data_IF_743063095186
#
_entry.id   IF_743063095186
#
_cell.length_a   1.000
_cell.length_b   1.000
_cell.length_c   1.000
_cell.angle_alpha   90.00
_cell.angle_beta   90.00
_cell.angle_gamma   90.00
#
_symmetry.space_group_name_H-M   'P 1'
#
loop_
_entity.id
_entity.type
_entity.pdbx_description
1 polymer ?
#
# COMPACT_ATOMS: atom_id res chain seq x y z
N UNK A 1 -34.98 64.97 -49.47
CA UNK A 1 -35.58 64.01 -48.45
C UNK A 1 -34.25 63.28 -47.42
N UNK A 2 -33.76 64.08 -46.30
CA UNK A 2 -32.75 63.27 -45.77
C UNK A 2 -32.81 61.63 -45.02
N UNK A 3 -31.57 61.00 -45.90
CA UNK A 3 -32.29 59.98 -45.10
C UNK A 3 -31.09 59.73 -43.96
N UNK A 4 -31.30 59.56 -42.99
CA UNK A 4 -30.93 59.70 -41.76
C UNK A 4 -29.97 57.60 -41.20
N UNK A 5 -28.61 58.45 -41.40
CA UNK A 5 -27.85 56.88 -40.90
C UNK A 5 -28.47 56.46 -39.21
N UNK A 6 -28.91 55.08 -39.54
CA UNK A 6 -28.80 54.58 -37.91
C UNK A 6 -28.13 54.26 -37.11
N UNK A 7 -28.21 55.13 -36.03
CA UNK A 7 -27.63 55.42 -34.99
C UNK A 7 -26.85 53.45 -34.44
N UNK A 8 -25.84 53.71 -34.12
CA UNK A 8 -25.50 52.36 -33.34
C UNK A 8 -25.98 51.86 -32.06
N UNK A 9 -26.59 50.79 -32.29
CA UNK A 9 -27.53 50.13 -31.06
C UNK A 9 -26.54 49.60 -29.82
N UNK A 10 -26.78 51.09 -28.93
CA UNK A 10 -25.77 50.76 -27.89
C UNK A 10 -26.81 49.85 -26.45
N UNK A 11 -25.56 48.75 -26.66
CA UNK A 11 -25.69 47.45 -25.61
C UNK A 11 -25.86 48.09 -24.61
N UNK A 12 -26.79 47.20 -23.20
CA UNK A 12 -27.13 47.49 -21.97
C UNK A 12 -26.24 47.13 -21.41
N UNK A 13 -26.42 47.94 -20.09
CA UNK A 13 -25.32 47.57 -19.03
C UNK A 13 -25.49 46.39 -18.65
N UNK A 14 -26.80 45.99 -18.62
CA UNK A 14 -27.41 44.33 -18.14
C UNK A 14 -26.98 43.33 -19.32
N UNK A 15 -26.43 44.11 -20.51
CA UNK A 15 -26.06 43.02 -21.34
C UNK A 15 -24.78 42.79 -21.37
N UNK A 16 -24.22 44.00 -20.82
CA UNK A 16 -22.71 43.90 -20.87
C UNK A 16 -22.00 43.07 -20.08
N UNK A 17 -22.63 43.35 -18.78
CA UNK A 17 -22.46 42.34 -17.60
C UNK A 17 -22.54 40.58 -17.67
N UNK A 18 -23.59 40.44 -18.56
CA UNK A 18 -23.94 39.35 -18.62
C UNK A 18 -22.63 38.29 -19.90
N UNK A 19 -22.53 39.38 -20.70
CA UNK A 19 -21.22 38.71 -21.88
C UNK A 19 -20.08 39.34 -20.53
N UNK A 20 -19.81 39.81 -19.90
CA UNK A 20 -18.77 39.62 -19.07
C UNK A 20 -18.74 38.42 -17.91
N UNK A 21 -19.39 37.95 -17.50
CA UNK A 21 -20.10 36.98 -16.92
C UNK A 21 -19.62 35.19 -17.65
N UNK A 22 -20.06 35.41 -18.89
CA UNK A 22 -20.04 34.48 -19.71
C UNK A 22 -18.46 34.29 -20.29
N UNK A 23 -18.02 35.71 -20.91
CA UNK A 23 -16.23 34.84 -20.81
C UNK A 23 -15.76 34.62 -19.97
N UNK A 24 -15.80 35.42 -18.55
CA UNK A 24 -15.28 34.74 -17.03
C UNK A 24 -15.86 33.24 -16.97
N UNK A 25 -16.17 32.90 -16.64
CA UNK A 25 -16.63 31.31 -16.82
C UNK A 25 -16.00 30.74 -18.04
N UNK A 26 -16.34 31.25 -19.36
CA UNK A 26 -15.41 30.90 -20.13
C UNK A 26 -14.07 30.18 -20.17
N UNK A 27 -13.54 31.32 -19.91
CA UNK A 27 -11.75 31.96 -19.75
C UNK A 27 -11.58 30.70 -18.75
N UNK A 28 -12.32 30.56 -17.12
CA UNK A 28 -12.38 29.51 -16.27
C UNK A 28 -12.65 28.08 -16.67
N UNK A 29 -13.41 27.99 -17.41
CA UNK A 29 -13.45 26.80 -18.34
C UNK A 29 -12.64 26.03 -19.04
N UNK A 30 -12.43 27.00 -20.19
CA UNK A 30 -11.26 27.26 -21.08
C UNK A 30 -9.39 26.80 -20.10
N UNK A 31 -9.61 27.25 -18.74
CA UNK A 31 -8.40 27.04 -18.28
C UNK A 31 -8.40 25.63 -17.83
N UNK A 32 -9.49 25.66 -17.12
CA UNK A 32 -9.64 24.19 -16.84
C UNK A 32 -9.30 22.69 -17.32
N UNK A 33 -10.23 22.71 -19.14
CA UNK A 33 -10.18 21.58 -20.04
C UNK A 33 -8.49 22.33 -20.74
N UNK A 34 -7.69 23.10 -20.57
CA UNK A 34 -6.29 23.11 -21.07
C UNK A 34 -5.23 22.62 -20.40
N UNK A 35 -5.38 23.00 -19.02
CA UNK A 35 -4.65 22.95 -18.36
C UNK A 35 -4.50 21.41 -17.65
N UNK A 36 -5.53 20.42 -17.84
CA UNK A 36 -5.30 19.65 -17.24
C UNK A 36 -5.13 18.67 -18.08
N UNK A 37 -4.91 18.57 -19.51
CA UNK A 37 -4.56 17.60 -20.77
C UNK A 37 -2.81 18.16 -20.53
N UNK A 38 -2.74 19.19 -20.18
CA UNK A 38 -1.00 20.12 -19.98
C UNK A 38 -0.09 19.75 -19.11
N UNK A 39 -1.16 19.49 -17.81
CA UNK A 39 -0.81 19.11 -16.81
C UNK A 39 -0.40 17.44 -16.56
N UNK A 40 -1.05 16.43 -17.37
CA UNK A 40 -1.51 15.39 -17.31
C UNK A 40 -0.06 15.18 -18.66
N UNK A 41 -0.18 15.78 -19.26
CA UNK A 41 0.99 15.70 -20.11
C UNK A 41 2.75 16.28 -19.62
N UNK A 42 2.60 16.94 -19.02
CA UNK A 42 4.03 17.29 -17.93
C UNK A 42 3.94 16.11 -17.19
N UNK A 43 2.96 15.54 -16.11
CA UNK A 43 3.00 14.94 -15.27
C UNK A 43 3.39 13.35 -16.32
N UNK A 44 2.79 12.87 -17.21
CA UNK A 44 3.18 12.13 -18.31
C UNK A 44 4.62 12.07 -18.39
N UNK A 45 5.20 13.24 -19.28
CA UNK A 45 6.65 13.83 -19.22
C UNK A 45 7.90 13.82 -18.40
N UNK A 46 7.61 14.03 -17.57
CA UNK A 46 8.46 14.39 -16.28
C UNK A 46 8.08 13.90 -14.57
N UNK A 47 6.67 13.34 -14.37
CA UNK A 47 6.02 12.82 -13.13
C UNK A 47 7.21 11.57 -13.06
N UNK A 48 7.01 10.73 -13.86
CA UNK A 48 8.32 9.43 -13.33
C UNK A 48 10.00 10.11 -13.32
N UNK A 49 10.34 11.25 -13.39
CA UNK A 49 11.54 11.56 -12.54
C UNK A 49 11.37 11.83 -10.92
N UNK A 50 9.95 12.30 -10.65
CA UNK A 50 9.91 12.84 -9.11
C UNK A 50 9.65 11.77 -8.91
N UNK A 51 8.50 10.09 -9.56
CA UNK A 51 8.75 8.96 -8.87
C UNK A 51 10.08 8.39 -8.78
N UNK A 52 11.18 8.49 -9.53
CA UNK A 52 12.57 7.74 -9.38
C UNK A 52 13.47 8.28 -8.16
N UNK A 53 13.17 9.94 -8.34
CA UNK A 53 13.56 10.46 -7.01
C UNK A 53 13.74 10.45 -5.68
N UNK A 54 11.72 9.89 -5.52
CA UNK A 54 11.73 9.56 -4.40
C UNK A 54 11.99 7.80 -3.93
N UNK A 55 11.67 7.14 -4.88
CA UNK A 55 12.20 5.88 -4.82
C UNK A 55 13.48 5.61 -4.61
N UNK A 56 14.43 6.03 -5.18
CA UNK A 56 15.93 5.85 -5.05
C UNK A 56 16.56 5.73 -4.07
N UNK A 57 16.34 6.17 -3.05
CA UNK A 57 16.62 5.64 -1.55
C UNK A 57 16.60 4.45 -1.16
N UNK A 58 15.37 3.61 -1.91
CA UNK A 58 14.25 2.35 -1.17
C UNK A 58 15.03 1.54 -2.21
N UNK A 59 15.39 1.77 -3.06
CA UNK A 59 16.76 0.83 -4.60
C UNK A 59 17.42 0.09 -3.80
N UNK A 60 17.60 -1.06 -3.04
CA UNK A 60 18.92 -1.63 -2.64
C UNK A 60 19.38 -2.74 -4.18
N UNK A 61 19.92 -2.12 -4.73
CA UNK A 61 20.27 -2.52 -5.68
C UNK A 61 21.54 -3.77 -5.37
N UNK A 62 21.58 -5.22 -5.79
CA UNK A 62 22.49 -5.87 -5.60
C UNK A 62 23.55 -5.87 -6.70
N UNK A 63 25.25 -6.35 -6.21
CA UNK A 63 26.06 -5.78 -6.83
C UNK A 63 26.14 -6.50 -8.22
N UNK A 64 25.43 -7.85 -8.28
CA UNK A 64 25.45 -8.58 -9.76
C UNK A 64 24.50 -8.20 -10.54
N UNK A 65 23.54 -7.73 -10.06
CA UNK A 65 22.58 -6.76 -11.06
C UNK A 65 22.71 -5.12 -11.57
N UNK A 66 23.89 -4.34 -11.11
CA UNK A 66 24.37 -3.14 -11.30
C UNK A 66 25.47 -4.16 -12.15
N UNK A 67 26.28 -4.78 -12.59
CA UNK A 67 27.37 -5.10 -13.02
C UNK A 67 26.75 -5.61 -14.60
N UNK A 68 25.60 -6.75 -13.94
CA UNK A 68 24.93 -6.84 -15.36
C UNK A 68 24.04 -5.96 -16.18
N UNK A 69 23.91 -4.48 -15.44
CA UNK A 69 22.99 -3.83 -16.15
C UNK A 69 23.97 -3.06 -16.68
N UNK A 70 25.16 -2.93 -16.15
CA UNK A 70 26.35 -1.92 -16.74
C UNK A 70 26.94 -2.51 -18.05
N UNK A 71 27.30 -3.59 -18.00
CA UNK A 71 28.02 -4.32 -19.00
C UNK A 71 26.44 -4.61 -20.44
N UNK A 72 25.26 -4.62 -20.42
CA UNK A 72 24.28 -4.73 -21.10
C UNK A 72 23.89 -3.09 -21.96
N UNK A 73 24.48 -2.36 -20.86
CA UNK A 73 24.71 -0.79 -21.69
C UNK A 73 25.97 -0.34 -22.16
N UNK A 74 26.95 -1.22 -22.09
CA UNK A 74 28.18 -1.10 -22.65
C UNK A 74 27.80 -1.77 -24.01
N UNK A 75 27.33 -2.63 -24.13
CA UNK A 75 27.03 -3.78 -24.76
C UNK A 75 25.89 -3.23 -26.45
N UNK A 76 24.92 -2.69 -25.42
CA UNK A 76 23.97 -1.98 -26.20
C UNK A 76 24.87 -1.03 -27.08
N UNK A 77 25.41 -0.20 -26.24
CA UNK A 77 26.54 1.31 -27.24
C UNK A 77 27.25 0.40 -28.22
N UNK A 78 28.08 -0.70 -28.10
CA UNK A 78 28.39 -1.35 -29.00
C UNK A 78 27.81 -1.27 -29.63
N UNK A 79 26.62 -2.34 -29.90
CA UNK A 79 26.26 -2.54 -30.92
C UNK A 79 25.51 -1.38 -31.87
N UNK A 80 24.97 -0.41 -31.63
CA UNK A 80 24.27 0.79 -32.23
C UNK A 80 25.73 1.45 -32.63
N UNK A 81 26.67 1.77 -31.94
CA UNK A 81 27.49 2.40 -32.62
C UNK A 81 28.31 1.54 -33.75
N UNK A 82 28.61 0.55 -33.72
CA UNK A 82 29.20 -0.31 -34.68
C UNK A 82 28.32 -0.45 -35.95
N UNK A 83 26.48 -0.90 -35.53
CA UNK A 83 25.62 -0.47 -36.60
C UNK A 83 25.93 0.75 -37.58
N UNK A 84 25.14 1.86 -36.56
CA UNK A 84 25.86 2.90 -36.99
C UNK A 84 27.34 2.99 -37.96
N UNK A 85 28.15 3.06 -37.61
CA UNK A 85 29.49 3.01 -38.38
C UNK A 85 29.00 1.94 -40.07
N UNK A 86 28.60 0.67 -39.50
CA UNK A 86 28.48 -0.23 -41.06
C UNK A 86 27.85 0.35 -41.56
N UNK A 87 26.79 0.51 -41.51
CA UNK A 87 25.01 0.25 -42.30
C UNK A 87 24.79 1.41 -42.56
N UNK A 88 25.04 2.43 -41.74
CA UNK A 88 24.22 4.15 -41.60
C UNK A 88 25.53 4.80 -42.74
N UNK A 89 26.43 5.03 -42.09
CA UNK A 89 27.58 6.35 -42.18
C UNK A 89 29.11 5.95 -42.02
N UNK A 90 29.58 6.00 -42.36
CA UNK A 90 31.55 5.88 -41.83
C UNK A 90 32.01 6.63 -41.65
N UNK A 91 30.99 7.68 -40.73
CA UNK A 91 31.52 9.00 -39.97
C UNK A 91 30.57 9.10 -39.01
N UNK A 92 29.74 8.29 -38.47
CA UNK A 92 28.66 7.80 -37.26
C UNK A 92 29.45 8.28 -36.02
N UNK A 93 29.13 9.24 -35.71
CA UNK A 93 29.86 9.84 -34.22
C UNK A 93 29.21 8.95 -32.83
N UNK A 94 30.08 9.01 -32.06
CA UNK A 94 29.94 8.54 -30.62
C UNK A 94 28.78 9.47 -29.55
N UNK A 95 28.48 10.40 -29.75
CA UNK A 95 27.59 11.17 -29.54
C UNK A 95 26.01 11.02 -29.97
N UNK A 96 25.99 10.30 -31.13
CA UNK A 96 24.54 9.84 -31.83
C UNK A 96 24.36 8.71 -31.52
N UNK A 97 25.23 7.47 -30.64
CA UNK A 97 25.11 6.36 -30.41
C UNK A 97 24.76 6.69 -28.79
N UNK A 98 25.48 7.38 -28.13
CA UNK A 98 24.73 8.21 -27.01
C UNK A 98 23.56 8.38 -26.44
N UNK A 99 23.43 9.47 -27.52
CA UNK A 99 21.98 10.12 -27.90
C UNK A 99 20.79 8.85 -28.03
N UNK A 100 21.30 7.93 -28.94
CA UNK A 100 20.01 6.44 -29.40
C UNK A 100 20.05 5.57 -27.69
N UNK A 101 21.44 5.53 -27.28
CA UNK A 101 21.15 4.97 -25.78
C UNK A 101 20.20 5.58 -25.02
N UNK A 102 20.51 6.90 -24.57
CA UNK A 102 19.93 7.47 -23.72
C UNK A 102 18.12 7.53 -24.17
N UNK A 103 18.22 8.04 -25.53
CA UNK A 103 16.17 7.90 -25.44
C UNK A 103 15.89 6.44 -25.73
N UNK A 104 16.95 5.12 -25.55
CA UNK A 104 16.14 3.91 -25.65
C UNK A 104 16.02 3.63 -23.77
N UNK A 105 17.13 4.32 -23.00
CA UNK A 105 16.92 4.29 -21.54
C UNK A 105 15.42 4.65 -21.56
N UNK A 106 15.19 5.94 -21.69
CA UNK A 106 14.37 6.90 -21.30
C UNK A 106 12.93 6.47 -21.60
N UNK A 107 12.67 5.75 -22.91
CA UNK A 107 11.74 5.18 -23.31
C UNK A 107 11.44 3.86 -22.60
N UNK A 108 12.27 3.31 -22.55
CA UNK A 108 12.30 2.26 -21.68
C UNK A 108 11.60 2.23 -20.18
N UNK A 109 12.92 3.22 -19.26
CA UNK A 109 11.91 3.78 -18.05
C UNK A 109 10.63 4.44 -18.20
N UNK A 110 10.37 5.32 -19.38
CA UNK A 110 8.89 6.04 -19.21
C UNK A 110 7.77 4.36 -19.69
N UNK A 111 7.62 3.76 -20.48
CA UNK A 111 7.24 2.50 -20.66
C UNK A 111 6.86 1.76 -19.71
N UNK A 112 7.42 1.29 -18.44
CA UNK A 112 7.42 0.46 -17.28
C UNK A 112 6.73 1.44 -16.45
N UNK A 113 7.00 2.36 -15.66
CA UNK A 113 6.27 3.54 -15.65
C UNK A 113 4.75 3.99 -15.91
N UNK A 114 4.78 3.93 -16.80
CA UNK A 114 3.10 4.38 -17.33
C UNK A 114 2.54 2.51 -17.14
N UNK A 115 3.15 1.48 -17.52
CA UNK A 115 2.74 0.16 -17.14
C UNK A 115 2.46 -0.35 -15.55
N UNK A 116 3.26 0.24 -14.68
CA UNK A 116 3.24 0.13 -13.42
C UNK A 116 1.63 1.40 -12.85
N UNK A 117 2.14 2.50 -13.22
CA UNK A 117 0.88 3.35 -13.02
C UNK A 117 -0.45 2.83 -13.64
N UNK A 118 -0.70 2.25 -14.93
CA UNK A 118 -1.77 1.69 -15.37
C UNK A 118 -2.51 0.38 -14.41
N UNK A 119 -1.44 -0.47 -14.37
CA UNK A 119 -1.67 -1.79 -13.59
C UNK A 119 -2.02 -0.81 -12.02
N UNK A 120 -1.10 0.08 -11.37
CA UNK A 120 -2.06 0.36 -9.78
C UNK A 120 -3.05 1.14 -10.22
N UNK A 121 -3.36 1.93 -11.13
CA UNK A 121 -4.77 2.25 -11.25
C UNK A 121 -5.75 1.52 -11.59
N UNK A 122 -5.54 0.66 -12.58
CA UNK A 122 -7.17 -0.71 -12.26
C UNK A 122 -6.83 -1.71 -11.29
N UNK A 123 -5.76 -1.56 -10.71
CA UNK A 123 -6.25 -2.32 -9.23
C UNK A 123 -6.81 -1.87 -7.83
N UNK A 124 -7.59 -0.92 -8.23
CA UNK A 124 -8.22 -0.05 -7.62
C UNK A 124 -9.91 0.12 -7.69
N UNK A 125 -10.61 -0.84 -6.76
CA UNK A 125 -12.04 -0.93 -7.42
C UNK A 125 -13.16 0.32 -6.94
N UNK A 126 -12.98 1.25 -6.36
CA UNK A 126 -13.75 2.18 -6.12
C UNK A 126 -13.29 3.86 -6.60
N UNK A 127 -14.69 4.51 -6.94
CA UNK A 127 -14.90 5.92 -7.30
C UNK A 127 -14.14 6.76 -6.33
N UNK A 128 -14.18 6.76 -4.39
CA UNK A 128 -13.78 7.11 -3.60
C UNK A 128 -12.47 7.49 -3.52
N UNK A 129 -11.51 6.33 -4.04
CA UNK A 129 -10.08 6.34 -4.85
C UNK A 129 -9.52 7.06 -5.30
N UNK A 130 -10.41 7.94 -6.09
CA UNK A 130 -9.76 9.18 -7.58
C UNK A 130 -10.06 10.50 -6.61
N UNK A 131 -10.35 10.50 -5.02
CA UNK A 131 -9.80 11.83 -4.62
C UNK A 131 -8.31 11.44 -3.82
N UNK A 132 -7.34 12.79 -4.31
CA UNK A 132 -6.06 12.23 -3.24
C UNK A 132 -6.10 12.33 -2.36
N UNK A 133 -7.11 12.50 -1.26
CA UNK A 133 -7.26 11.79 -0.06
C UNK A 133 -7.33 9.71 0.10
N UNK A 134 -8.18 10.09 -0.92
CA UNK A 134 -8.06 8.24 -0.99
C UNK A 134 -7.13 7.53 -1.31
N UNK A 135 -6.44 7.89 -2.56
CA UNK A 135 -4.95 7.27 -2.69
C UNK A 135 -4.13 7.59 -1.85
N UNK A 136 -3.86 8.13 -1.30
CA UNK A 136 -2.67 8.70 -0.21
C UNK A 136 -3.10 7.66 1.11
N UNK A 137 -4.71 7.17 1.34
CA UNK A 137 -4.78 6.38 2.15
C UNK A 137 -4.66 5.10 2.38
N UNK A 138 -4.58 4.77 0.31
CA UNK A 138 -4.48 3.16 0.17
C UNK A 138 -3.17 3.24 0.43
N UNK A 139 -1.79 3.82 -0.06
CA UNK A 139 -0.50 3.79 -0.17
C UNK A 139 -0.76 3.85 1.18
N UNK A 140 -0.66 4.42 2.32
CA UNK A 140 -0.49 4.97 3.94
C UNK A 140 -0.86 3.22 4.35
N UNK A 141 -2.01 2.61 4.14
CA UNK A 141 -2.02 1.00 4.36
C UNK A 141 -1.57 0.19 4.12
N UNK A 142 -1.16 0.23 2.48
CA UNK A 142 0.11 -0.80 2.22
C UNK A 142 1.35 -0.21 3.02
N UNK A 143 1.97 0.78 3.06
CA UNK A 143 3.31 1.04 4.06
C UNK A 143 3.22 0.45 5.36
N UNK A 144 1.96 0.51 5.76
CA UNK A 144 1.61 0.14 7.54
C UNK A 144 1.76 -1.30 7.68
N UNK A 145 1.37 -2.14 6.87
CA UNK A 145 1.50 -3.51 6.70
C UNK A 145 2.90 -3.89 6.47
N UNK A 146 3.68 -3.47 5.43
CA UNK A 146 4.83 -3.35 4.57
C UNK A 146 5.79 -3.84 6.10
N UNK A 147 5.87 -2.45 7.30
CA UNK A 147 6.48 -1.91 8.61
C UNK A 147 6.00 -3.61 9.68
N UNK A 148 4.72 -3.67 9.27
CA UNK A 148 4.44 -4.99 10.57
C UNK A 148 4.88 -6.14 9.63
N UNK A 149 4.55 -6.39 8.43
CA UNK A 149 5.41 -7.39 8.13
C UNK A 149 6.76 -7.68 8.12
N UNK A 150 7.47 -6.74 8.47
CA UNK A 150 9.26 -6.71 8.77
C UNK A 150 9.41 -7.03 9.84
N UNK A 151 8.81 -6.37 10.64
CA UNK A 151 8.38 -5.88 12.30
C UNK A 151 8.36 -8.33 12.43
N UNK A 152 7.27 -8.94 11.97
CA UNK A 152 6.92 -10.17 12.22
C UNK A 152 8.20 -11.05 11.77
N UNK A 153 8.81 -10.95 10.68
CA UNK A 153 9.69 -11.42 10.12
C UNK A 153 10.90 -11.50 11.10
N UNK A 154 11.11 -10.45 11.48
CA UNK A 154 12.29 -9.96 12.56
C UNK A 154 12.21 -11.22 13.43
N UNK A 155 10.69 -10.81 14.31
CA UNK A 155 10.74 -11.90 15.22
C UNK A 155 10.74 -13.28 15.13
N UNK A 156 10.03 -13.46 13.98
CA UNK A 156 10.53 -15.12 13.44
C UNK A 156 12.18 -15.62 13.47
N UNK A 157 12.40 -14.69 12.38
CA UNK A 157 13.91 -15.23 12.26
C UNK A 157 14.92 -15.31 13.45
N UNK A 158 14.43 -14.60 14.88
CA UNK A 158 14.90 -14.48 16.22
C UNK A 158 14.28 -15.84 16.96
N UNK A 159 13.01 -15.92 16.51
CA UNK A 159 12.47 -16.87 18.00
C UNK A 159 12.11 -17.99 16.82
N UNK A 160 12.48 -18.01 15.75
CA UNK A 160 12.68 -19.25 14.56
C UNK A 160 10.48 -19.94 14.95
N UNK A 161 9.89 -18.91 14.73
CA UNK A 161 8.48 -19.00 14.38
C UNK A 161 7.49 -17.49 14.58
N UNK A 162 6.68 -18.15 13.91
CA UNK A 162 5.94 -16.37 14.79
C UNK A 162 4.98 -16.46 15.49
N UNK A 163 4.64 -15.45 15.54
CA UNK A 163 3.99 -14.82 17.04
C UNK A 163 2.90 -15.86 17.29
N UNK A 164 2.03 -16.23 18.41
CA UNK A 164 0.95 -17.04 18.41
C UNK A 164 0.51 -16.44 19.85
N UNK A 165 -0.98 -16.62 20.53
CA UNK A 165 -1.54 -17.23 21.31
C UNK A 165 -0.84 -18.07 22.39
N UNK A 166 -0.58 -17.47 23.32
CA UNK A 166 -0.01 -18.39 24.41
C UNK A 166 -1.04 -19.51 24.96
N UNK A 167 -1.44 -20.49 24.81
CA UNK A 167 -2.60 -21.46 25.54
C UNK A 167 -3.17 -21.43 26.60
N UNK A 168 -4.20 -21.67 26.74
CA UNK A 168 -5.47 -22.55 27.82
C UNK A 168 -4.11 -23.21 28.89
N UNK A 169 -3.39 -22.71 29.58
CA UNK A 169 -2.65 -23.07 31.05
C UNK A 169 -2.85 -21.95 31.41
N UNK A 170 -2.25 -22.31 33.15
CA UNK A 170 -1.99 -20.94 33.97
C UNK A 170 -1.24 -19.52 33.48
N UNK A 171 -0.82 -20.02 32.38
CA UNK A 171 -0.18 -18.63 31.31
C UNK A 171 -1.47 -17.78 30.79
N UNK A 172 -2.57 -18.15 30.86
CA UNK A 172 -3.72 -17.69 30.29
C UNK A 172 -3.90 -16.34 31.11
N UNK A 173 -3.41 -16.18 32.16
CA UNK A 173 -3.63 -14.70 33.11
C UNK A 173 -2.85 -13.91 32.97
N UNK A 174 -1.22 -14.13 31.96
CA UNK A 174 -0.49 -13.74 32.18
C UNK A 174 -0.12 -13.00 30.63
N UNK A 175 -1.06 -13.28 29.41
CA UNK A 175 -0.76 -13.47 28.21
C UNK A 175 -0.96 -12.15 27.75
N UNK A 176 -0.37 -12.25 26.62
CA UNK A 176 -0.49 -10.72 26.14
C UNK A 176 -1.05 -10.79 24.60
N UNK A 177 -1.20 -9.93 24.05
CA UNK A 177 -1.54 -10.31 22.54
C UNK A 177 0.36 -9.79 21.80
N UNK A 178 -0.53 -10.94 20.48
CA UNK A 178 0.85 -11.26 19.70
C UNK A 178 1.44 -9.90 19.24
N UNK A 179 1.06 -8.77 19.10
CA UNK A 179 1.33 -7.31 18.88
C UNK A 179 2.40 -6.58 19.63
N UNK A 180 1.94 -7.03 21.33
CA UNK A 180 2.91 -6.69 21.91
C UNK A 180 4.80 -7.22 22.26
N UNK A 181 4.41 -8.52 21.25
CA UNK A 181 5.66 -9.06 21.02
C UNK A 181 6.29 -8.44 19.74
N UNK A 182 5.64 -7.64 19.03
CA UNK A 182 6.34 -7.01 17.67
C UNK A 182 6.77 -5.70 18.39
N UNK A 183 6.46 -5.07 19.32
CA UNK A 183 6.85 -3.53 19.55
C UNK A 183 8.53 -3.78 19.67
N UNK A 184 9.28 -4.20 20.33
CA UNK A 184 10.95 -4.31 19.97
C UNK A 184 11.11 -4.28 18.65
N UNK A 185 10.17 -5.27 17.39
CA UNK A 185 11.09 -4.79 15.90
C UNK A 185 10.38 -3.60 15.38
N UNK A 186 9.65 -2.97 15.83
CA UNK A 186 8.83 -1.51 15.30
C UNK A 186 9.27 -0.44 15.49
N UNK A 187 10.71 -0.49 16.65
CA UNK A 187 11.14 0.65 17.48
C UNK A 187 10.20 0.79 18.29
N UNK A 188 9.71 -0.02 19.10
CA UNK A 188 8.68 0.58 20.15
C UNK A 188 9.59 -0.19 21.43
N UNK A 189 10.67 -0.45 21.45
CA UNK A 189 11.34 -0.94 23.04
C UNK A 189 10.82 0.00 23.82
N UNK A 190 11.33 0.94 24.04
CA UNK A 190 10.66 2.23 25.19
C UNK A 190 9.66 2.11 26.15
N UNK A 191 8.75 1.40 24.90
CA UNK A 191 6.99 1.40 25.31
C UNK A 191 6.92 -0.70 25.98
N UNK A 192 7.82 -1.35 25.35
CA UNK A 192 7.68 -2.50 25.57
C UNK A 192 8.64 -2.73 26.88
N UNK A 193 9.71 -1.99 27.20
CA UNK A 193 10.27 -1.55 29.00
C UNK A 193 9.39 -1.07 29.54
N UNK A 194 8.28 -1.06 29.45
CA UNK A 194 7.23 -0.20 30.28
C UNK A 194 6.73 -1.71 30.56
N UNK A 195 6.27 -2.43 29.96
CA UNK A 195 5.46 -3.61 30.37
C UNK A 195 5.70 -4.97 30.56
N UNK A 196 5.06 -5.04 32.05
CA UNK A 196 5.12 -6.12 32.78
C UNK A 196 4.91 -7.34 32.30
N UNK A 197 5.31 -8.37 31.66
CA UNK A 197 4.88 -9.39 30.77
C UNK A 197 4.56 -10.90 32.19
N UNK A 198 5.00 -10.16 33.16
CA UNK A 198 4.39 -11.50 34.48
C UNK A 198 2.91 -10.94 34.84
N UNK A 199 2.11 -9.62 34.80
CA UNK A 199 1.46 -9.27 34.56
C UNK A 199 0.23 -9.18 33.56
N UNK A 200 -1.22 -9.82 33.94
CA UNK A 200 -2.02 -9.56 32.62
C UNK A 200 -1.59 -8.22 31.97
N UNK A 201 -2.01 -8.22 30.64
CA UNK A 201 -2.65 -6.87 29.99
C UNK A 201 -3.06 -5.90 30.38
N UNK A 202 -4.48 -6.18 31.31
CA UNK A 202 -5.04 -5.04 32.10
C UNK A 202 -4.80 -4.74 33.02
N UNK A 203 -3.66 -4.95 33.71
CA UNK A 203 -3.21 -4.50 35.43
C UNK A 203 -3.11 -3.55 35.56
N UNK A 204 -3.32 -2.42 36.73
CA UNK A 204 -3.42 -1.53 36.64
C UNK A 204 -1.56 -0.77 36.56
N UNK A 205 -0.99 -1.61 36.74
CA UNK A 205 0.61 -1.23 36.41
C UNK A 205 0.60 -1.09 34.71
N UNK A 206 0.59 -1.84 33.75
CA UNK A 206 0.78 -2.21 32.69
C UNK A 206 -0.88 -1.01 31.86
N UNK A 207 -1.31 -0.50 33.11
CA UNK A 207 -2.42 0.59 31.83
C UNK A 207 -2.15 1.72 31.24
N UNK A 208 -1.13 2.09 31.71
CA UNK A 208 -0.12 3.19 30.98
C UNK A 208 0.40 2.86 29.53
N UNK A 209 0.53 1.59 29.47
CA UNK A 209 1.39 1.28 28.46
C UNK A 209 0.24 1.00 27.13
N UNK A 210 -0.56 0.17 28.02
CA UNK A 210 -1.64 -0.40 26.70
C UNK A 210 -3.19 0.75 26.63
N UNK A 211 -2.93 1.99 27.15
CA UNK A 211 -3.74 3.38 26.90
C UNK A 211 -2.52 4.27 25.81
N UNK A 212 -1.51 3.90 25.44
CA UNK A 212 -0.77 4.27 24.33
C UNK A 212 -1.09 3.94 23.19
N UNK A 213 -1.32 4.97 22.12
CA UNK A 213 -1.84 4.43 21.08
C UNK A 213 -0.33 4.15 19.98
N UNK A 214 -0.44 3.45 19.26
CA UNK A 214 0.97 3.22 18.73
C UNK A 214 0.51 3.28 16.99
N UNK A 215 0.86 4.22 16.24
CA UNK A 215 0.92 4.71 14.91
C UNK A 215 0.91 3.48 13.97
N UNK A 216 1.78 2.30 14.13
CA UNK A 216 1.94 1.46 13.26
C UNK A 216 0.74 0.57 13.50
N UNK A 217 -0.25 0.58 14.78
CA UNK A 217 -1.73 -0.30 14.67
C UNK A 217 -2.75 0.21 14.78
N UNK A 218 -2.20 1.96 14.60
CA UNK A 218 -3.45 2.99 14.19
C UNK A 218 -3.38 3.30 13.12
N UNK A 219 -4.17 3.55 12.01
CA UNK A 219 -4.50 3.88 10.85
C UNK A 219 -5.50 5.19 11.34
N UNK A 220 -5.00 6.70 10.70
CA UNK A 220 -5.77 8.09 10.94
C UNK A 220 -7.15 7.37 9.96
N UNK A 221 -7.92 7.27 10.23
CA UNK A 221 -9.39 7.56 9.88
C UNK A 221 -10.24 8.67 10.40
N UNK A 222 -10.71 9.24 9.71
CA UNK A 222 -11.66 10.24 10.41
C UNK A 222 -12.52 10.30 11.11
N UNK A 223 -12.56 10.52 12.26
CA UNK A 223 -13.63 9.78 13.38
C UNK A 223 -13.31 8.72 13.57
N UNK A 224 -12.29 7.67 13.54
CA UNK A 224 -12.35 6.43 14.20
C UNK A 224 -11.41 6.77 15.99
N UNK A 225 -11.90 5.85 16.75
CA UNK A 225 -11.37 5.70 18.50
C UNK A 225 -10.44 5.09 17.68
N UNK A 226 -8.62 5.94 18.25
CA UNK A 226 -7.88 5.60 18.94
C UNK A 226 -7.66 4.39 20.05
N UNK A 227 -8.67 5.01 21.10
CA UNK A 227 -8.39 4.88 22.32
C UNK A 227 -10.04 4.15 22.95
N UNK A 228 -10.08 2.58 23.16
CA UNK A 228 -11.92 2.47 23.64
C UNK A 228 -11.88 2.92 24.28
N UNK A 229 -12.97 4.12 24.07
CA UNK A 229 -14.12 4.75 25.04
C UNK A 229 -14.60 4.04 26.03
N UNK A 230 -14.71 2.87 26.00
CA UNK A 230 -15.30 2.29 27.35
C UNK A 230 -14.12 1.95 28.07
N UNK A 231 -13.30 0.76 27.57
CA UNK A 231 -12.16 0.80 28.76
C UNK A 231 -10.77 1.77 28.81
N UNK A 232 -10.68 2.78 27.94
CA UNK A 232 -9.57 3.91 27.99
C UNK A 232 -8.14 2.99 27.15
N UNK A 233 -8.20 1.69 26.99
CA UNK A 233 -6.91 1.01 26.50
C UNK A 233 -7.12 1.44 24.76
N UNK A 234 -5.44 1.46 24.43
CA UNK A 234 -5.75 1.98 22.92
C UNK A 234 -5.58 0.57 21.75
N UNK A 235 -6.56 1.16 20.89
CA UNK A 235 -7.29 0.03 19.79
C UNK A 235 -5.87 -0.29 18.57
N UNK A 236 -6.43 -1.67 18.24
CA UNK A 236 -5.49 -1.89 16.92
C UNK A 236 -6.12 -2.22 15.73
N UNK A 237 -6.00 -1.76 14.69
CA UNK A 237 -6.47 -2.10 13.20
C UNK A 237 -6.02 -3.06 12.20
N UNK A 238 -5.23 -4.13 13.05
CA UNK A 238 -4.90 -5.56 12.60
C UNK A 238 -4.99 -6.21 13.29
N UNK A 239 -5.46 -7.71 12.50
CA UNK A 239 -5.64 -8.77 13.24
C UNK A 239 -4.73 -9.68 12.90
N UNK A 240 -4.46 -10.99 13.21
CA UNK A 240 -4.11 -12.38 13.13
C UNK A 240 -4.77 -13.24 11.88
N UNK A 241 -4.34 -13.85 11.43
CA UNK A 241 -4.92 -15.22 10.73
C UNK A 241 -5.44 -16.33 12.02
N UNK A 242 -6.70 -16.23 12.26
CA UNK A 242 -6.80 -17.47 13.44
C UNK A 242 -6.39 -19.06 13.12
N UNK A 243 -6.36 -19.37 11.81
CA UNK A 243 -5.79 -20.57 11.50
C UNK A 243 -4.05 -20.98 11.88
N UNK A 244 -3.61 -19.68 11.99
CA UNK A 244 -2.21 -19.59 12.75
C UNK A 244 -1.78 -19.37 14.01
N UNK A 245 -2.56 -18.40 14.28
CA UNK A 245 -2.54 -17.48 15.54
C UNK A 245 -3.05 -18.15 16.89
N UNK A 246 -4.59 -18.80 16.42
CA UNK A 246 -5.72 -19.47 17.41
C UNK A 246 -5.07 -21.10 17.89
N UNK A 247 -3.89 -21.16 18.00
CA UNK A 247 -3.55 -22.36 18.31
C UNK A 247 -2.80 -22.43 19.60
N UNK A 248 -1.92 -23.34 20.21
CA UNK A 248 -1.46 -23.74 21.26
C UNK A 248 0.05 -23.67 20.98
N UNK A 249 0.46 -24.22 19.92
CA UNK A 249 1.64 -24.01 19.63
C UNK A 249 2.21 -22.93 18.74
N UNK A 250 3.46 -22.39 18.35
CA UNK A 250 4.34 -21.77 17.60
C UNK A 250 4.12 -22.04 16.65
N UNK A 251 3.67 -21.84 15.04
CA UNK A 251 3.95 -22.10 14.15
C UNK A 251 5.86 -21.41 13.47
N UNK A 252 6.49 -22.30 13.03
CA UNK A 252 7.91 -21.54 12.37
C UNK A 252 6.86 -21.82 10.64
N UNK A 253 8.28 -21.05 10.11
CA UNK A 253 7.64 -21.19 8.53
C UNK A 253 7.93 -22.45 7.92
N UNK A 254 8.40 -23.47 7.97
CA UNK A 254 8.76 -24.72 7.52
C UNK A 254 7.43 -25.78 7.72
N UNK A 255 6.61 -25.42 8.79
CA UNK A 255 5.39 -25.93 8.95
C UNK A 255 4.13 -25.45 8.03
N UNK A 256 4.69 -24.24 7.39
CA UNK A 256 3.15 -23.67 6.49
C UNK A 256 3.38 -24.28 4.94
N UNK A 257 3.05 -25.87 4.85
CA UNK A 257 3.37 -26.58 3.88
C UNK A 257 2.71 -25.97 2.67
N UNK A 258 1.62 -24.94 2.71
CA UNK A 258 1.04 -24.60 1.64
C UNK A 258 1.66 -23.75 0.78
N UNK A 259 2.63 -23.07 1.28
CA UNK A 259 3.59 -22.15 0.94
C UNK A 259 3.40 -21.20 1.72
N UNK A 260 4.91 -20.50 2.13
CA UNK A 260 4.31 -18.73 2.86
C UNK A 260 4.13 -17.89 2.05
N UNK A 261 3.96 -17.35 0.94
CA UNK A 261 3.17 -16.54 -0.17
C UNK A 261 2.13 -16.68 -0.38
N UNK A 262 1.23 -18.29 -0.28
CA UNK A 262 0.15 -19.12 0.19
C UNK A 262 -0.61 -18.46 1.47
N UNK A 263 -0.08 -18.35 1.74
CA UNK A 263 -0.92 -18.25 3.67
C UNK A 263 -1.35 -17.01 3.94
N UNK A 264 -2.64 -16.25 4.17
CA UNK A 264 -2.53 -15.24 5.46
C UNK A 264 -2.16 -14.82 6.33
N UNK A 265 -0.98 -13.80 6.80
CA UNK A 265 -1.00 -13.98 8.58
C UNK A 265 -1.56 -12.98 9.16
N UNK A 266 -1.73 -11.91 8.37
CA UNK A 266 -1.90 -10.73 9.17
C UNK A 266 -2.91 -9.65 8.30
N UNK A 267 -3.86 -9.35 8.66
CA UNK A 267 -4.76 -8.89 8.13
C UNK A 267 -5.23 -6.95 8.54
N UNK A 268 -6.40 -6.22 7.53
CA UNK A 268 -6.91 -5.27 8.49
C UNK A 268 -8.24 -5.25 9.05
N UNK A 269 -8.61 -4.19 10.17
CA UNK A 269 -9.96 -4.61 10.61
C UNK A 269 -10.50 -3.74 10.52
N UNK A 270 -11.52 -3.27 10.20
CA UNK A 270 -12.37 -2.28 10.42
C UNK A 270 -13.92 -1.71 11.14
N UNK A 271 -13.58 -2.98 12.25
CA UNK A 271 -15.40 -3.12 12.93
C UNK A 271 -14.82 -4.08 14.41
N UNK A 272 -15.44 -3.64 15.68
CA UNK A 272 -14.77 -4.54 16.70
C UNK A 272 -13.38 -4.31 16.90
N UNK A 273 -12.77 -3.02 17.07
CA UNK A 273 -11.39 -3.10 17.03
C UNK A 273 -10.66 -3.31 18.29
N UNK A 274 -10.19 -3.96 18.55
CA UNK A 274 -9.57 -4.77 20.10
C UNK A 274 -8.61 -3.92 20.37
N UNK A 275 -8.57 -3.60 21.93
CA UNK A 275 -7.60 -3.28 22.15
C UNK A 275 -6.18 -4.04 22.24
N UNK A 276 -4.88 -3.10 21.71
CA UNK A 276 -3.91 -4.33 21.02
C UNK A 276 -2.87 -4.73 22.20
N UNK A 277 -3.38 -4.61 23.24
CA UNK A 277 -2.38 -5.69 23.92
C UNK A 277 -3.35 -6.65 24.79
N UNK A 278 -4.77 -6.70 24.33
CA UNK A 278 -5.92 -7.79 24.66
C UNK A 278 -5.42 -8.92 24.22
N UNK A 279 -5.25 -10.08 25.07
CA UNK A 279 -4.85 -11.76 24.18
C UNK A 279 -5.90 -11.83 23.55
N UNK A 280 -5.83 -12.79 22.57
CA UNK A 280 -5.94 -13.14 21.20
C UNK A 280 -6.02 -11.74 20.26
N UNK A 281 -6.86 -11.32 19.30
CA UNK A 281 -6.54 -10.64 18.25
C UNK A 281 -6.17 -11.26 16.79
N UNK A 282 -6.52 -12.26 16.86
CA UNK A 282 -6.77 -12.90 15.62
C UNK A 282 -8.27 -13.15 15.16
N UNK A 283 -8.65 -13.22 14.08
CA UNK A 283 -9.69 -13.42 12.91
C UNK A 283 -10.02 -14.59 11.69
N UNK A 284 -10.80 -15.06 11.77
CA UNK A 284 -10.66 -15.94 10.43
C UNK A 284 -11.43 -15.18 9.44
N UNK A 285 -10.66 -15.87 8.13
CA UNK A 285 -10.25 -15.23 6.93
C UNK A 285 -11.17 -15.51 6.54
N UNK A 286 -12.23 -16.90 6.83
CA UNK A 286 -13.43 -17.15 6.05
C UNK A 286 -14.50 -16.74 6.05
N UNK A 287 -14.27 -15.70 6.94
CA UNK A 287 -15.76 -14.58 6.89
C UNK A 287 -16.07 -13.69 5.72
N UNK A 288 -15.11 -13.64 5.36
CA UNK A 288 -15.22 -12.57 3.82
C UNK A 288 -14.61 -11.44 4.80
N UNK A 289 -14.55 -10.58 3.27
CA UNK A 289 -13.87 -9.01 3.66
C UNK A 289 -15.11 -8.02 3.77
N UNK A 290 -15.17 -7.41 4.87
CA UNK A 290 -16.48 -6.50 4.84
C UNK A 290 -17.80 -7.09 4.76
N UNK A 291 -17.71 -8.17 4.94
CA UNK A 291 -19.00 -9.01 5.02
C UNK A 291 -19.48 -9.24 6.90
N UNK A 292 -18.44 -9.19 7.96
CA UNK A 292 -18.54 -9.57 9.19
C UNK A 292 -18.01 -8.23 10.15
N UNK A 293 -18.67 -8.38 11.37
CA UNK A 293 -18.09 -7.25 12.38
C UNK A 293 -16.86 -7.76 13.14
N UNK A 294 -16.73 -9.33 12.99
CA UNK A 294 -15.72 -10.25 13.24
C UNK A 294 -14.87 -10.95 12.74
N UNK A 295 -14.73 -10.15 11.03
CA UNK A 295 -13.96 -10.44 9.79
C UNK A 295 -12.87 -9.38 9.90
N UNK A 296 -12.48 -9.75 8.59
CA UNK A 296 -11.23 -8.75 8.33
C UNK A 296 -12.50 -7.39 7.30
N UNK A 297 -11.74 -6.64 7.11
CA UNK A 297 -12.06 -5.39 6.46
C UNK A 297 -11.56 -4.03 6.36
N UNK A 298 -11.54 -3.00 5.12
CA UNK A 298 -11.00 -2.14 5.21
C UNK A 298 -11.99 -0.98 4.77
N UNK A 299 -11.79 0.53 5.60
CA UNK A 299 -12.92 1.12 4.94
C UNK A 299 -12.28 1.94 3.68
N UNK A 300 -11.10 2.03 2.68
CA UNK A 300 -11.43 2.24 1.43
C UNK A 300 -11.01 1.59 0.22
N UNK A 301 -11.42 1.57 -0.88
CA UNK A 301 -11.47 0.89 -1.88
C UNK A 301 -12.14 -0.23 -1.97
N UNK A 302 -13.01 -0.59 -1.00
CA UNK A 302 -14.46 -2.38 -1.22
C UNK A 302 -13.07 -3.26 -0.55
N UNK A 303 -12.26 -2.86 0.29
CA UNK A 303 -11.19 -4.24 0.19
C UNK A 303 -10.00 -4.25 1.96
N UNK A 304 -9.77 -5.46 1.99
CA UNK A 304 -8.33 -5.71 3.02
C UNK A 304 -7.01 -5.27 2.08
N UNK A 305 -6.12 -4.88 2.90
CA UNK A 305 -4.58 -5.15 2.89
C UNK A 305 -4.46 -6.68 3.88
N UNK A 306 -3.54 -7.59 3.36
CA UNK A 306 -3.35 -8.80 3.59
C UNK A 306 -1.64 -8.60 3.90
N UNK A 307 -1.10 -8.73 5.03
CA UNK A 307 0.58 -9.63 5.17
C UNK A 307 -0.13 -11.14 4.50
N UNK A 308 1.18 -11.83 3.86
CA UNK A 308 1.07 -13.21 3.60
C UNK A 308 2.47 -13.48 4.74
N UNK A 309 2.73 -15.01 4.98
CA UNK A 309 3.52 -15.80 5.61
C UNK A 309 5.03 -15.47 5.20
N UNK A 310 5.50 -15.12 3.87
CA UNK A 310 6.26 -14.56 3.27
C UNK A 310 6.84 -13.36 3.50
N UNK A 311 5.77 -12.31 4.51
CA UNK A 311 6.62 -11.02 4.44
C UNK A 311 5.97 -10.25 3.42
N UNK A 312 5.23 -10.69 2.09
CA UNK A 312 4.24 -9.92 0.93
C UNK A 312 3.46 -9.25 1.52
N UNK A 313 3.22 -8.21 0.49
CA UNK A 313 1.44 -7.58 1.53
C UNK A 313 0.87 -7.60 -0.06
N UNK A 314 -0.44 -8.15 -0.15
CA UNK A 314 -1.37 -8.39 -1.22
C UNK A 314 -2.94 -7.68 -0.54
N UNK A 315 -3.38 -6.93 -1.37
CA UNK A 315 -4.70 -6.35 -1.22
C UNK A 315 -5.95 -7.30 -1.70
N UNK A 316 -6.77 -7.82 -0.78
CA UNK A 316 -8.31 -8.55 -1.68
C UNK A 316 -9.41 -7.73 -1.22
N UNK A 317 -10.06 -7.72 -2.50
CA UNK A 317 -11.20 -7.41 -2.68
C UNK A 317 -12.71 -8.03 -1.62
N UNK A 318 -13.59 -6.98 -1.74
CA UNK A 318 -14.79 -7.56 -1.23
C UNK A 318 -15.32 -8.85 -1.40
N UNK A 319 -15.33 -8.66 -2.66
CA UNK A 319 -15.85 -10.01 -3.78
C UNK A 319 -15.28 -10.88 -3.70
N UNK A 320 -14.10 -11.10 -3.10
CA UNK A 320 -13.10 -11.99 -2.90
C UNK A 320 -14.22 -13.37 -2.13
N UNK A 321 -13.88 -14.76 -2.83
CA UNK A 321 -14.73 -15.73 -2.86
C UNK A 321 -14.04 -16.10 -1.04
N UNK A 322 -15.19 -16.09 -0.29
CA UNK A 322 -14.95 -16.35 1.45
C UNK A 322 -14.44 -17.78 1.43
N UNK A 323 -14.57 -18.90 0.32
CA UNK A 323 -13.76 -19.99 0.31
C UNK A 323 -12.67 -19.77 0.39
N UNK A 324 -11.68 -19.60 -0.95
CA UNK A 324 -10.48 -18.98 -0.67
C UNK A 324 -10.25 -18.29 0.16
N UNK A 325 -10.61 -17.42 0.59
CA UNK A 325 -9.91 -16.66 2.17
C UNK A 325 -9.96 -17.61 3.04
N UNK A 326 -10.60 -18.75 3.24
CA UNK A 326 -10.27 -19.89 3.88
C UNK A 326 -9.32 -21.10 3.47
N UNK A 327 -9.34 -21.17 2.33
CA UNK A 327 -7.95 -21.83 2.04
C UNK A 327 -6.72 -21.56 2.33
N UNK A 328 -6.64 -19.93 2.04
CA UNK A 328 -5.35 -19.01 2.09
C UNK A 328 -5.03 -19.27 3.87
N UNK A 329 -6.00 -18.96 4.49
CA UNK A 329 -6.01 -19.49 6.14
C UNK A 329 -5.14 -20.66 6.65
N UNK A 330 -5.15 -21.36 5.85
CA UNK A 330 -4.84 -22.59 6.89
C UNK A 330 -2.76 -23.16 6.44
N UNK A 331 -2.45 -23.36 7.48
CA UNK A 331 -0.79 -23.80 7.14
C UNK A 331 -0.54 -25.00 6.01
N UNK A 332 -1.81 -25.98 6.08
CA UNK A 332 -1.21 -26.98 5.26
C UNK A 332 -2.83 -27.80 4.63
N UNK A 333 -3.30 -27.24 4.22
CA UNK A 333 -4.71 -27.77 3.38
C UNK A 333 -3.77 -28.39 2.13
N UNK A 334 -3.09 -28.47 1.81
CA UNK A 334 -2.82 -29.08 0.43
C UNK A 334 -2.77 -28.68 -0.79
N UNK A 335 -3.70 -27.67 -0.75
CA UNK A 335 -3.94 -26.72 -2.25
C UNK A 335 -3.13 -25.98 -2.88
N UNK A 336 -2.90 -26.33 -3.88
CA UNK A 336 -1.63 -25.02 -5.28
C UNK A 336 -2.28 -24.05 -5.42
N UNK A 337 -2.10 -23.03 -5.33
CA UNK A 337 -2.59 -21.53 -6.11
C UNK A 337 -1.08 -20.87 -6.60
N UNK A 338 -1.76 -20.26 -7.48
CA UNK A 338 -1.22 -19.11 -8.62
C UNK A 338 -1.96 -17.79 -7.95
N UNK A 339 -1.59 -17.39 -7.00
CA UNK A 339 -2.31 -15.92 -6.20
C UNK A 339 -2.07 -14.96 -7.26
N UNK A 340 -1.59 -14.91 -8.46
CA UNK A 340 -1.86 -13.72 -9.61
C UNK A 340 -2.66 -14.11 -10.54
N UNK A 341 -3.36 -15.34 -10.67
CA UNK A 341 -4.28 -15.44 -11.46
C UNK A 341 -5.76 -15.04 -10.98
N UNK A 342 -6.02 -15.44 -9.18
CA UNK A 342 -7.17 -15.48 -8.81
C UNK A 342 -7.23 -14.11 -7.75
N UNK A 343 -6.77 -12.97 -7.84
CA UNK A 343 -6.61 -12.30 -7.03
C UNK A 343 -7.06 -10.96 -8.08
N UNK A 344 -7.80 -11.06 -9.11
CA UNK A 344 -8.18 -9.81 -9.51
C UNK A 344 -8.81 -9.21 -10.05
#
# INVERSE_FOLDING_TARGET
>A
MNDLAPSPRRISRRAKLIIGILIFFGVLYFFRIVMLPAELIFYALTGWIHFLIRNLSEIRADKESILVGSMSLVLLFGLIYLFGRRWISTTWSIGRSIAIVGLTIALFVSGFAVVGATTFCLSYPNDDAWTENGFNRFVQRRRVLRDLAVATQNYAAIQKAFPVYADTGSRAKTDHNWQTHLLPHMNQSTLYEKIDLGLPWNHPDNRVAFSTPIPQYSMDYRNDPYIDPKSGYALSRYSANAGLFATSKRLTPDEITDGLSNTLLIGEINQNLPPWGKPGGWRDPGLGINKSPHGFGGHVAGGAFFVLADGSVQYFNEDTDPALLQKLSTPNGGESFELGETVR
#
